data_IF_911850007979
#
_entry.id   IF_911850007979
#
_cell.length_a   1.000
_cell.length_b   1.000
_cell.length_c   1.000
_cell.angle_alpha   90.00
_cell.angle_beta   90.00
_cell.angle_gamma   90.00
#
_symmetry.space_group_name_H-M   'P 1'
#
loop_
_entity.id
_entity.type
_entity.pdbx_description
1 polymer ?
#
# COMPACT_ATOMS: atom_id res chain seq x y z
N UNK A 1 -30.40 -25.37 72.90
CA UNK A 1 -31.22 -25.42 71.66
C UNK A 1 -30.55 -24.29 70.51
N UNK A 2 -29.48 -24.11 69.89
CA UNK A 2 -29.50 -23.63 68.67
C UNK A 2 -29.80 -21.91 68.64
N UNK A 3 -29.20 -21.23 69.04
CA UNK A 3 -28.89 -19.95 68.61
C UNK A 3 -28.12 -20.33 67.52
N UNK A 4 -28.66 -19.84 66.46
CA UNK A 4 -27.38 -19.75 64.41
C UNK A 4 -27.99 -18.69 64.11
N UNK A 5 -26.44 -17.94 63.85
CA UNK A 5 -26.10 -16.97 62.60
C UNK A 5 -27.20 -16.70 62.09
N UNK A 6 -27.77 -15.19 61.77
CA UNK A 6 -27.56 -14.72 60.68
C UNK A 6 -26.19 -14.41 60.08
N UNK A 7 -26.11 -15.13 58.46
CA UNK A 7 -24.94 -15.01 57.31
C UNK A 7 -25.08 -13.50 56.70
N UNK A 8 -23.78 -13.60 57.51
CA UNK A 8 -23.33 -12.37 56.79
C UNK A 8 -23.09 -12.54 55.14
N UNK A 9 -23.84 -11.96 54.03
CA UNK A 9 -23.45 -12.51 53.05
C UNK A 9 -22.44 -11.48 52.56
N UNK A 10 -21.02 -11.69 52.55
CA UNK A 10 -19.55 -11.42 52.23
C UNK A 10 -19.57 -11.22 50.69
N UNK A 11 -19.67 -9.72 50.32
CA UNK A 11 -20.13 -9.30 48.70
C UNK A 11 -18.90 -9.96 47.96
N UNK A 12 -18.97 -11.15 47.25
CA UNK A 12 -17.43 -11.39 46.34
C UNK A 12 -17.24 -10.36 45.49
N UNK A 13 -15.79 -9.78 46.04
CA UNK A 13 -14.97 -8.79 45.54
C UNK A 13 -14.32 -9.75 44.19
N UNK A 14 -14.76 -9.66 43.28
CA UNK A 14 -14.27 -10.19 42.39
C UNK A 14 -13.15 -9.01 41.71
N UNK A 15 -12.29 -9.60 41.95
CA UNK A 15 -11.06 -9.01 42.28
C UNK A 15 -10.84 -8.98 40.69
N UNK A 16 -10.51 -7.49 39.97
CA UNK A 16 -10.22 -6.75 39.20
C UNK A 16 -9.01 -7.56 38.58
N UNK A 17 -8.94 -8.72 37.49
CA UNK A 17 -7.50 -8.99 37.56
C UNK A 17 -7.70 -8.27 36.10
N UNK A 18 -6.56 -7.40 36.77
CA UNK A 18 -5.93 -6.42 35.73
C UNK A 18 -4.80 -6.98 34.86
N UNK A 19 -4.66 -7.86 33.66
CA UNK A 19 -3.86 -8.62 33.18
C UNK A 19 -3.86 -7.30 32.08
N UNK A 20 -3.33 -5.68 32.80
CA UNK A 20 -2.79 -5.10 32.09
C UNK A 20 -1.29 -5.94 31.26
N UNK A 21 -1.31 -6.60 30.34
CA UNK A 21 0.05 -7.27 29.95
C UNK A 21 0.92 -5.56 29.58
N UNK A 22 2.09 -5.96 30.72
CA UNK A 22 3.06 -5.04 30.98
C UNK A 22 3.51 -5.58 29.21
N UNK A 23 4.57 -4.46 28.65
CA UNK A 23 5.14 -4.54 27.38
C UNK A 23 6.09 -5.07 28.53
N UNK A 24 6.96 -5.84 27.49
CA UNK A 24 8.45 -6.08 28.12
C UNK A 24 9.09 -5.05 27.85
N UNK A 25 9.23 -3.99 28.84
CA UNK A 25 9.86 -2.51 28.63
C UNK A 25 11.65 -2.75 29.30
N UNK A 26 12.09 -3.61 30.08
CA UNK A 26 12.87 -3.75 31.01
C UNK A 26 13.85 -4.58 31.11
N UNK A 27 13.24 -6.14 30.60
CA UNK A 27 14.40 -7.35 30.51
C UNK A 27 13.77 -7.97 28.92
N UNK A 28 14.27 -7.36 28.21
CA UNK A 28 14.60 -8.05 26.68
C UNK A 28 15.64 -9.34 26.54
N UNK A 29 15.28 -10.43 26.59
CA UNK A 29 16.03 -11.43 25.95
C UNK A 29 16.82 -11.38 25.01
N UNK A 30 17.83 -10.91 25.39
CA UNK A 30 19.02 -10.40 24.20
C UNK A 30 19.39 -12.54 23.69
N UNK A 31 19.42 -12.18 22.42
CA UNK A 31 19.57 -13.86 21.78
C UNK A 31 21.53 -13.54 21.94
N UNK A 32 21.74 -14.60 22.60
CA UNK A 32 23.49 -14.25 23.23
C UNK A 32 24.19 -14.63 21.60
N UNK A 33 23.80 -14.67 20.45
CA UNK A 33 24.67 -15.10 19.91
C UNK A 33 25.24 -14.24 18.62
N UNK A 34 27.04 -14.00 19.06
CA UNK A 34 27.54 -12.92 18.21
C UNK A 34 27.88 -13.85 17.32
N UNK A 35 27.71 -13.66 16.08
CA UNK A 35 28.26 -14.02 15.22
C UNK A 35 30.05 -13.94 14.88
N UNK A 36 30.75 -14.91 14.42
CA UNK A 36 31.92 -14.48 14.87
C UNK A 36 32.75 -14.48 13.52
N UNK A 37 32.94 -12.60 13.15
CA UNK A 37 32.96 -12.45 11.60
C UNK A 37 34.74 -12.83 10.99
N UNK A 38 35.37 -13.30 12.06
CA UNK A 38 36.40 -13.97 11.98
C UNK A 38 36.73 -15.05 11.17
N UNK A 39 35.66 -16.27 11.51
CA UNK A 39 35.63 -17.04 10.92
C UNK A 39 35.47 -17.55 9.15
N UNK A 40 36.22 -18.56 8.86
CA UNK A 40 36.02 -18.60 7.24
C UNK A 40 35.18 -19.00 6.96
N UNK A 41 33.82 -19.61 7.94
CA UNK A 41 33.03 -19.91 7.31
C UNK A 41 31.74 -18.58 7.27
N UNK A 42 32.22 -17.23 8.30
CA UNK A 42 30.69 -16.40 8.02
C UNK A 42 31.32 -15.31 6.87
N UNK A 43 32.81 -15.49 6.64
CA UNK A 43 33.53 -14.87 5.00
C UNK A 43 33.01 -15.86 3.99
N UNK A 44 33.08 -16.84 4.02
CA UNK A 44 32.36 -17.94 2.66
C UNK A 44 30.57 -17.57 2.88
N UNK A 45 29.75 -17.40 3.51
CA UNK A 45 28.77 -17.26 3.73
C UNK A 45 28.50 -15.68 3.14
N UNK A 46 29.10 -14.48 3.84
CA UNK A 46 29.54 -13.37 3.14
C UNK A 46 29.52 -12.99 2.16
N UNK A 47 30.54 -13.62 1.21
CA UNK A 47 30.89 -13.63 0.09
C UNK A 47 29.71 -14.07 -1.00
N UNK A 48 29.30 -15.25 -0.73
CA UNK A 48 28.01 -15.89 -1.29
C UNK A 48 27.08 -15.16 -1.49
N UNK A 49 26.76 -14.66 -0.14
CA UNK A 49 25.99 -13.37 -0.48
C UNK A 49 25.70 -11.63 -0.77
N UNK A 50 27.13 -11.89 -1.12
CA UNK A 50 27.56 -10.60 -1.82
C UNK A 50 27.76 -10.99 -3.66
N UNK A 51 27.79 -12.63 -3.57
CA UNK A 51 27.77 -12.49 -5.06
C UNK A 51 26.24 -12.84 -5.55
N UNK A 52 25.20 -13.76 -4.72
CA UNK A 52 24.39 -13.68 -4.95
C UNK A 52 23.56 -12.18 -4.75
N UNK A 53 24.54 -11.24 -3.76
CA UNK A 53 23.82 -9.98 -4.04
C UNK A 53 23.66 -9.25 -5.44
N UNK A 54 24.98 -10.02 -5.60
CA UNK A 54 25.48 -9.24 -7.62
C UNK A 54 24.65 -9.98 -8.55
N UNK A 55 24.44 -11.47 -8.60
CA UNK A 55 22.86 -11.50 -9.11
C UNK A 55 21.75 -10.68 -9.11
N UNK A 56 21.78 -10.50 -7.64
CA UNK A 56 20.36 -9.24 -7.58
C UNK A 56 21.40 -7.84 -8.12
N UNK A 57 22.55 -7.73 -8.31
CA UNK A 57 22.89 -6.39 -8.93
C UNK A 57 22.30 -6.83 -11.00
N UNK A 58 22.36 -7.79 -11.29
CA UNK A 58 21.56 -8.26 -12.53
C UNK A 58 20.25 -7.97 -11.87
N UNK A 59 19.72 -8.34 -11.38
CA UNK A 59 18.03 -8.32 -11.15
C UNK A 59 18.07 -6.44 -10.70
N UNK A 60 19.06 -5.68 -10.61
CA UNK A 60 18.97 -4.27 -10.16
C UNK A 60 19.34 -3.68 -11.42
N UNK A 61 19.86 -4.13 -12.54
CA UNK A 61 19.54 -3.78 -14.20
C UNK A 61 18.45 -3.76 -15.03
N UNK A 62 17.58 -5.00 -14.50
CA UNK A 62 16.34 -4.81 -14.48
C UNK A 62 15.47 -4.47 -13.48
N UNK A 63 15.66 -3.58 -12.24
CA UNK A 63 15.01 -3.03 -11.73
C UNK A 63 14.95 -1.76 -11.90
N UNK A 64 16.29 -1.07 -12.47
CA UNK A 64 16.39 0.27 -13.25
C UNK A 64 15.61 0.57 -14.26
N UNK A 65 15.37 -1.07 -15.28
CA UNK A 65 14.43 -0.82 -16.42
C UNK A 65 12.93 -0.70 -15.74
N UNK A 66 12.63 -1.50 -14.41
CA UNK A 66 11.32 -1.66 -14.24
C UNK A 66 11.17 -0.14 -13.36
N UNK A 67 11.40 0.29 -12.80
CA UNK A 67 11.49 1.87 -11.98
C UNK A 67 11.44 2.75 -12.91
N UNK A 68 11.87 2.70 -14.01
CA UNK A 68 12.07 3.16 -15.31
C UNK A 68 10.28 3.51 -16.39
N UNK A 69 9.85 2.49 -16.36
CA UNK A 69 8.49 2.11 -16.70
C UNK A 69 8.59 2.27 -18.07
N UNK A 70 7.96 2.42 -18.65
CA UNK A 70 7.75 2.38 -20.47
C UNK A 70 9.03 2.52 -21.34
N UNK A 71 9.36 2.72 -22.53
CA UNK A 71 10.53 3.08 -23.14
C UNK A 71 10.63 4.78 -22.97
N UNK A 72 11.77 5.20 -23.09
CA UNK A 72 12.14 6.84 -23.20
C UNK A 72 11.69 7.73 -23.60
N UNK A 73 10.89 7.38 -25.12
CA UNK A 73 10.10 7.48 -25.94
C UNK A 73 8.89 7.83 -25.34
N UNK A 74 8.06 6.43 -24.96
CA UNK A 74 6.97 6.30 -23.99
C UNK A 74 6.99 7.79 -23.42
N UNK A 75 8.02 7.67 -22.00
CA UNK A 75 7.81 8.68 -20.60
C UNK A 75 7.91 9.65 -21.12
N UNK A 76 8.60 10.35 -22.62
CA UNK A 76 8.81 11.30 -23.35
C UNK A 76 7.90 12.20 -24.11
N UNK A 77 7.21 10.89 -24.12
CA UNK A 77 5.65 11.74 -24.84
C UNK A 77 4.34 11.90 -23.56
N UNK A 78 4.59 10.89 -22.71
CA UNK A 78 3.82 11.55 -21.32
C UNK A 78 4.07 12.98 -20.63
N UNK A 79 5.44 12.63 -20.47
CA UNK A 79 6.02 14.24 -20.13
C UNK A 79 5.58 15.19 -20.57
N UNK A 80 5.86 15.86 -21.96
CA UNK A 80 5.72 16.32 -23.15
C UNK A 80 3.93 16.73 -22.99
N UNK A 81 3.19 16.50 -22.40
CA UNK A 81 1.86 16.56 -22.20
C UNK A 81 1.40 16.96 -20.93
N UNK A 82 2.98 17.56 -20.01
CA UNK A 82 2.30 17.86 -19.01
C UNK A 82 2.37 16.55 -17.60
N UNK A 83 1.93 15.72 -18.29
CA UNK A 83 1.63 14.43 -17.17
C UNK A 83 3.11 14.44 -16.25
N UNK A 84 2.47 14.29 -15.35
CA UNK A 84 3.39 13.47 -14.08
C UNK A 84 3.22 12.09 -14.19
N UNK A 85 5.12 11.61 -14.28
CA UNK A 85 4.84 9.76 -14.17
C UNK A 85 4.47 9.43 -12.64
N UNK A 86 4.02 7.51 -13.12
CA UNK A 86 3.36 7.13 -11.88
C UNK A 86 3.86 7.18 -10.87
N UNK A 87 5.17 7.26 -10.53
CA UNK A 87 6.01 7.22 -9.26
C UNK A 87 5.97 8.66 -8.75
N UNK A 88 6.61 9.54 -9.43
CA UNK A 88 6.18 10.80 -9.09
C UNK A 88 5.10 11.40 -8.28
N UNK A 89 3.71 11.31 -8.90
CA UNK A 89 2.69 11.02 -8.47
C UNK A 89 2.47 10.66 -7.17
N UNK A 90 2.83 9.04 -7.18
CA UNK A 90 3.27 8.61 -5.58
C UNK A 90 3.85 9.65 -4.68
N UNK A 91 4.72 9.83 -4.92
CA UNK A 91 5.94 10.25 -4.19
C UNK A 91 5.18 11.97 -4.26
N UNK A 92 3.98 12.67 -4.65
CA UNK A 92 3.76 13.65 -4.56
C UNK A 92 2.09 13.07 -3.67
N UNK A 93 1.79 12.65 -3.36
CA UNK A 93 0.41 11.94 -2.40
C UNK A 93 1.29 11.62 -1.28
N UNK A 94 2.06 10.68 -1.05
CA UNK A 94 2.68 9.96 0.49
C UNK A 94 3.15 11.60 1.19
N UNK A 95 3.33 11.12 2.40
CA UNK A 95 4.10 11.73 3.58
C UNK A 95 5.20 12.59 3.25
N UNK A 96 5.84 14.09 3.03
CA UNK A 96 7.44 13.99 2.82
C UNK A 96 8.19 12.89 4.12
N UNK A 97 9.38 12.04 3.51
CA UNK A 97 10.17 11.27 4.27
C UNK A 97 9.37 9.81 5.17
N UNK A 98 8.22 9.47 4.89
CA UNK A 98 7.43 8.75 4.78
C UNK A 98 7.81 7.48 4.05
N UNK A 99 8.23 6.33 4.19
CA UNK A 99 8.20 4.86 3.43
C UNK A 99 7.18 4.58 2.87
N UNK A 100 7.97 4.13 1.41
CA UNK A 100 6.92 3.60 0.12
C UNK A 100 7.15 2.17 0.26
N UNK A 101 5.91 0.94 0.80
CA UNK A 101 6.36 0.00 0.85
C UNK A 101 6.03 -0.67 -0.69
N UNK A 102 6.70 -0.75 -2.02
CA UNK A 102 6.05 -1.25 -2.89
C UNK A 102 5.87 -2.55 -3.24
N UNK A 103 4.87 -3.72 -4.06
CA UNK A 103 4.39 -4.50 -3.91
C UNK A 103 4.79 -5.15 -5.71
N UNK A 104 5.46 -6.28 -5.59
CA UNK A 104 5.39 -7.31 -6.89
C UNK A 104 6.17 -6.40 -7.85
N UNK A 105 7.06 -5.49 -7.58
CA UNK A 105 8.65 -4.30 -8.56
C UNK A 105 8.74 -5.49 -10.07
N UNK A 106 8.86 -6.83 -9.76
CA UNK A 106 9.22 -7.84 -11.19
C UNK A 106 7.97 -8.40 -11.74
N UNK A 107 6.81 -8.08 -11.40
CA UNK A 107 5.56 -8.79 -12.24
C UNK A 107 6.10 -8.55 -13.76
N UNK A 108 5.24 -9.24 -14.32
CA UNK A 108 5.51 -9.44 -15.98
C UNK A 108 7.16 -9.71 -16.49
N UNK A 109 7.95 -9.33 -15.36
CA UNK A 109 9.40 -9.46 -16.04
C UNK A 109 9.69 -10.86 -16.90
N UNK A 110 9.47 -11.04 -18.45
CA UNK A 110 10.09 -11.98 -19.32
C UNK A 110 8.70 -13.01 -19.08
N UNK A 111 7.97 -12.21 -19.14
CA UNK A 111 6.46 -13.37 -18.97
C UNK A 111 5.65 -13.07 -20.26
N UNK A 112 6.20 -12.14 -21.22
CA UNK A 112 5.35 -11.37 -22.77
C UNK A 112 6.02 -12.23 -23.02
N UNK A 113 7.38 -12.83 -23.35
CA UNK A 113 8.06 -12.83 -24.74
C UNK A 113 8.83 -11.84 -25.19
N UNK A 114 8.86 -11.27 -26.14
CA UNK A 114 9.00 -10.56 -26.72
C UNK A 114 8.85 -8.80 -26.36
N UNK A 115 7.25 -8.60 -25.45
CA UNK A 115 6.93 -7.48 -25.00
C UNK A 115 7.45 -7.50 -23.69
N UNK A 116 8.01 -6.60 -23.43
CA UNK A 116 8.57 -5.69 -21.59
C UNK A 116 6.96 -5.25 -21.26
N UNK A 117 6.61 -5.43 -20.05
CA UNK A 117 5.61 -4.93 -19.23
C UNK A 117 5.98 -4.76 -17.97
N UNK A 118 7.17 -3.89 -17.96
CA UNK A 118 7.59 -3.64 -16.56
C UNK A 118 6.63 -3.06 -15.08
N UNK A 119 6.77 -3.54 -14.36
CA UNK A 119 6.55 -3.86 -12.90
C UNK A 119 4.72 -4.60 -12.87
N UNK A 120 4.44 -4.86 -14.26
CA UNK A 120 3.11 -5.50 -14.79
C UNK A 120 2.34 -4.26 -15.37
N UNK A 121 2.66 -3.30 -15.56
CA UNK A 121 2.35 -1.84 -15.68
C UNK A 121 1.42 -1.12 -14.75
N UNK A 122 1.71 -1.15 -13.71
CA UNK A 122 0.89 -0.88 -12.43
C UNK A 122 1.65 -1.09 -10.77
N UNK A 123 1.70 0.14 -10.42
CA UNK A 123 2.65 0.31 -9.56
C UNK A 123 1.89 0.18 -8.15
N UNK A 124 1.92 -0.41 -7.57
CA UNK A 124 0.85 -0.88 -6.02
C UNK A 124 1.86 -1.04 -4.99
N UNK A 125 1.44 -0.09 -3.53
CA UNK A 125 2.19 -0.22 -2.58
C UNK A 125 1.69 0.54 -1.26
N UNK A 126 1.97 0.31 -0.16
CA UNK A 126 1.43 0.83 1.16
C UNK A 126 2.10 2.08 1.56
N UNK A 127 1.89 3.55 1.21
CA UNK A 127 1.96 4.74 1.74
C UNK A 127 1.42 5.40 2.75
N UNK A 128 2.00 6.57 3.33
CA UNK A 128 1.60 7.19 4.64
C UNK A 128 0.92 8.19 3.94
N UNK A 129 -0.41 8.66 4.16
CA UNK A 129 -0.90 9.77 3.20
C UNK A 129 -1.72 11.06 5.02
N UNK A 130 -1.35 11.90 5.30
CA UNK A 130 -1.93 13.30 6.05
C UNK A 130 -2.49 14.06 5.19
N UNK A 131 -3.98 14.34 5.95
CA UNK A 131 -4.52 15.92 5.16
C UNK A 131 -3.71 16.95 5.23
N UNK A 132 -2.49 17.08 5.27
CA UNK A 132 -1.54 18.05 4.82
C UNK A 132 -2.48 19.40 4.09
N UNK A 133 -2.58 20.46 4.23
CA UNK A 133 -2.68 21.85 3.69
C UNK A 133 -1.16 22.24 3.22
N UNK A 134 -0.81 21.23 2.19
CA UNK A 134 0.26 22.56 1.66
C UNK A 134 0.67 21.82 0.27
N UNK A 135 0.02 23.04 -0.42
CA UNK A 135 0.16 23.07 -1.77
C UNK A 135 -0.25 22.10 -2.80
N UNK A 136 -1.46 21.12 -2.41
CA UNK A 136 -2.03 20.48 -3.17
C UNK A 136 -3.11 20.96 -3.94
N UNK A 137 -3.11 20.36 -5.68
CA UNK A 137 -4.26 21.18 -6.08
C UNK A 137 -5.37 20.57 -5.34
N UNK A 138 -6.46 21.02 -6.04
CA UNK A 138 -8.15 21.42 -5.66
C UNK A 138 -8.45 19.95 -5.43
N UNK A 139 -8.24 18.98 -6.13
CA UNK A 139 -8.12 17.60 -5.54
C UNK A 139 -7.77 16.76 -4.18
N UNK A 140 -7.11 17.10 -4.68
CA UNK A 140 -6.01 16.18 -3.24
C UNK A 140 -6.76 16.36 -1.93
N UNK A 141 -6.95 17.87 -1.71
CA UNK A 141 -7.58 17.86 -0.61
C UNK A 141 -9.36 17.34 -0.16
N UNK A 142 -9.83 17.15 -1.38
CA UNK A 142 -10.73 16.07 -1.53
C UNK A 142 -10.55 14.44 -1.35
N UNK A 143 -9.56 14.07 -1.88
CA UNK A 143 -9.09 13.19 -1.13
C UNK A 143 -9.14 12.61 0.33
N UNK A 144 -8.27 13.30 1.01
CA UNK A 144 -7.68 13.65 2.33
C UNK A 144 -8.67 14.09 3.17
N UNK A 145 -9.74 14.80 2.69
CA UNK A 145 -10.90 15.10 3.62
C UNK A 145 -11.84 13.61 4.01
N UNK A 146 -12.12 13.43 2.35
CA UNK A 146 -12.73 11.74 2.85
C UNK A 146 -11.76 10.90 3.20
N UNK A 147 -10.82 10.37 2.76
CA UNK A 147 -10.30 9.34 4.35
C UNK A 147 -10.28 9.84 5.58
N UNK A 148 -10.15 10.93 5.71
CA UNK A 148 -9.67 11.48 7.23
C UNK A 148 -11.58 11.41 7.91
N UNK A 149 -12.45 11.69 7.17
CA UNK A 149 -13.93 11.98 8.06
C UNK A 149 -14.71 10.10 8.04
N UNK A 150 -14.61 9.77 6.46
CA UNK A 150 -14.69 7.95 6.75
C UNK A 150 -14.12 7.44 8.11
N UNK A 151 -12.86 7.51 8.03
CA UNK A 151 -11.87 6.68 9.07
C UNK A 151 -12.23 7.15 10.16
N UNK A 152 -12.49 8.58 11.04
CA UNK A 152 -12.47 8.73 12.48
C UNK A 152 -13.87 8.27 12.65
N UNK A 153 -14.95 8.02 11.55
CA UNK A 153 -16.37 7.87 12.12
C UNK A 153 -16.33 6.18 12.31
N UNK A 154 -15.52 5.59 11.64
CA UNK A 154 -15.09 3.99 11.80
C UNK A 154 -13.94 3.62 13.21
N UNK A 155 -13.45 4.50 13.75
CA UNK A 155 -12.98 4.14 14.89
C UNK A 155 -13.50 4.71 16.36
N UNK A 156 -14.66 4.88 15.67
CA UNK A 156 -15.84 5.71 16.94
C UNK A 156 -14.87 6.66 17.55
N UNK A 157 -14.33 7.22 17.37
CA UNK A 157 -13.60 8.64 17.84
C UNK A 157 -14.56 10.00 16.86
N UNK A 158 -15.07 10.41 17.76
CA UNK A 158 -15.70 11.82 17.71
C UNK A 158 -14.37 13.06 16.87
N UNK A 159 -15.30 13.47 16.12
CA UNK A 159 -14.60 14.28 14.83
C UNK A 159 -14.03 15.59 15.82
N UNK A 160 -13.88 15.42 17.15
CA UNK A 160 -13.72 16.24 18.14
C UNK A 160 -12.11 16.88 17.40
N UNK A 161 -12.32 17.66 16.62
CA UNK A 161 -10.75 18.14 15.95
C UNK A 161 -10.31 19.10 17.72
N UNK A 162 -9.46 18.77 18.32
CA UNK A 162 -9.22 19.40 19.93
C UNK A 162 -8.68 20.82 19.16
N UNK A 163 -9.65 21.26 19.63
CA UNK A 163 -9.53 22.97 19.60
C UNK A 163 -8.68 23.31 20.49
N UNK A 164 -7.46 22.53 20.77
CA UNK A 164 -6.27 22.90 21.63
C UNK A 164 -5.31 23.50 21.41
N UNK A 165 -5.20 24.99 21.32
CA UNK A 165 -4.27 25.28 21.26
C UNK A 165 -3.21 25.23 19.61
N UNK A 166 -3.85 25.80 18.55
CA UNK A 166 -2.85 26.25 17.39
C UNK A 166 -2.90 24.80 16.49
N UNK A 167 -2.32 23.86 16.98
CA UNK A 167 -1.79 22.98 15.97
C UNK A 167 -2.91 21.99 15.56
N UNK A 168 -3.13 21.90 14.11
CA UNK A 168 -4.06 21.22 13.51
C UNK A 168 -2.88 19.66 13.11
N UNK A 169 -3.40 18.74 14.54
CA UNK A 169 -2.45 17.51 14.20
C UNK A 169 -3.44 16.34 13.24
N UNK A 170 -2.86 16.64 12.37
CA UNK A 170 -3.37 15.83 10.76
C UNK A 170 -3.14 14.11 11.35
N UNK A 171 -3.76 12.99 11.64
CA UNK A 171 -3.93 11.55 11.41
C UNK A 171 -2.95 11.37 10.26
N UNK A 172 -1.81 10.82 10.32
CA UNK A 172 -1.29 9.98 9.58
C UNK A 172 -1.71 8.71 8.92
N UNK A 173 -2.67 8.50 7.91
CA UNK A 173 -2.93 7.21 7.73
C UNK A 173 -2.63 6.26 6.70
N UNK A 174 -2.12 5.09 6.82
CA UNK A 174 -1.49 4.16 5.65
C UNK A 174 -2.23 3.49 4.85
N UNK A 175 -2.20 3.77 3.83
CA UNK A 175 -3.13 3.84 2.38
C UNK A 175 -2.66 2.76 1.23
N UNK A 176 -3.19 2.05 0.45
CA UNK A 176 -2.84 1.03 -0.25
C UNK A 176 -3.29 1.96 -1.52
N UNK A 177 -1.98 2.56 -2.11
CA UNK A 177 -2.21 3.31 -3.51
C UNK A 177 -2.06 2.18 -4.75
N UNK A 178 -2.84 2.40 -5.31
CA UNK A 178 -2.57 1.82 -7.10
C UNK A 178 -2.25 2.69 -8.30
N UNK A 179 -1.56 2.96 -8.69
CA UNK A 179 -1.40 3.57 -9.52
C UNK A 179 -0.57 2.97 -11.60
N UNK A 180 -1.25 3.53 -12.36
CA UNK A 180 -1.78 2.81 -13.63
C UNK A 180 -0.29 3.34 -14.33
N UNK A 181 0.47 2.88 -15.26
CA UNK A 181 1.65 3.13 -16.10
C UNK A 181 1.18 3.53 -17.32
N UNK A 182 0.33 4.92 -17.92
CA UNK A 182 0.47 5.40 -19.10
C UNK A 182 1.24 4.42 -20.16
N UNK A 183 2.86 4.61 -19.66
CA UNK A 183 4.03 4.69 -20.39
C UNK A 183 4.63 3.16 -20.61
N UNK A 184 3.78 2.33 -19.75
CA UNK A 184 3.84 0.66 -20.41
C UNK A 184 2.52 0.61 -21.21
N UNK A 185 2.69 0.18 -22.88
CA UNK A 185 2.05 -0.60 -23.31
C UNK A 185 0.71 0.39 -23.60
N UNK A 186 0.77 2.08 -23.22
CA UNK A 186 -0.16 2.83 -23.03
C UNK A 186 -1.57 2.26 -21.69
N UNK A 187 -0.67 1.83 -20.97
CA UNK A 187 -1.57 1.77 -19.23
C UNK A 187 -2.40 0.81 -19.40
N UNK A 188 -2.51 -0.45 -20.63
CA UNK A 188 -3.17 -1.44 -20.88
C UNK A 188 -3.25 -2.42 -20.02
N UNK A 189 -4.47 -3.16 -19.64
CA UNK A 189 -4.52 -4.26 -18.42
C UNK A 189 -4.17 -5.42 -19.72
N UNK A 190 -2.43 -5.99 -18.65
CA UNK A 190 -2.02 -7.58 -19.23
C UNK A 190 -2.60 -8.33 -17.89
N UNK A 191 -3.04 -9.72 -18.32
CA UNK A 191 -3.45 -11.15 -17.37
C UNK A 191 -2.53 -10.37 -15.90
N UNK A 192 -1.19 -10.12 -16.02
CA UNK A 192 -0.75 -9.82 -15.11
C UNK A 192 -0.95 -8.51 -14.14
N UNK A 193 -1.30 -8.19 -15.03
CA UNK A 193 -1.80 -6.48 -13.88
C UNK A 193 -2.85 -6.85 -13.61
N UNK A 194 -3.81 -7.51 -14.25
CA UNK A 194 -5.40 -7.76 -13.36
C UNK A 194 -5.07 -8.77 -11.98
N UNK A 195 -4.04 -9.80 -11.69
CA UNK A 195 -3.55 -10.61 -10.74
C UNK A 195 -2.65 -9.23 -9.87
N UNK A 196 -1.66 -8.49 -10.37
CA UNK A 196 -1.22 -7.62 -9.26
C UNK A 196 -2.54 -6.40 -8.75
N UNK A 197 -3.24 -6.03 -9.20
CA UNK A 197 -4.17 -5.25 -8.85
C UNK A 197 -5.19 -6.11 -7.76
N UNK A 198 -5.56 -7.30 -8.36
CA UNK A 198 -6.01 -8.22 -7.47
C UNK A 198 -5.91 -8.02 -5.83
N UNK A 199 -4.22 -8.91 -5.94
CA UNK A 199 -3.45 -8.69 -4.56
C UNK A 199 -3.33 -7.76 -3.96
N UNK A 200 -3.18 -6.27 -4.40
CA UNK A 200 -3.35 -5.43 -4.10
C UNK A 200 -4.75 -5.05 -3.21
N UNK A 201 -5.97 -4.99 -3.59
CA UNK A 201 -6.87 -4.99 -3.08
C UNK A 201 -7.37 -6.41 -2.42
N UNK A 202 -6.76 -7.46 -1.98
CA UNK A 202 -6.62 -8.65 -0.83
C UNK A 202 -5.80 -7.76 0.26
N UNK A 203 -4.61 -7.30 -0.35
CA UNK A 203 -3.67 -6.81 0.84
C UNK A 203 -4.75 -5.49 1.54
N UNK A 204 -5.30 -4.92 1.19
CA UNK A 204 -5.88 -3.46 1.24
C UNK A 204 -7.10 -4.07 2.15
N UNK A 205 -7.71 -5.46 1.80
CA UNK A 205 -8.89 -5.91 2.45
C UNK A 205 -8.44 -6.64 4.25
N UNK A 206 -7.87 -6.93 3.59
CA UNK A 206 -7.09 -8.09 4.95
C UNK A 206 -6.29 -7.15 6.30
N UNK A 207 -6.07 -6.21 5.90
CA UNK A 207 -5.25 -5.06 6.52
C UNK A 207 -6.06 -3.70 6.98
N UNK A 208 -7.45 -3.66 6.58
CA UNK A 208 -8.70 -2.99 6.26
C UNK A 208 -7.66 -1.26 5.98
N UNK A 209 -6.75 -1.48 4.42
CA UNK A 209 -6.27 0.10 4.45
C UNK A 209 -7.25 0.36 3.15
N UNK A 210 -7.42 1.85 3.74
CA UNK A 210 -7.75 2.36 2.44
C UNK A 210 -7.14 2.48 1.11
N UNK A 211 -7.81 2.60 -0.06
CA UNK A 211 -7.38 2.42 -1.08
C UNK A 211 -7.70 3.39 -1.61
N UNK A 212 -6.57 4.21 -2.75
CA UNK A 212 -6.21 5.15 -3.09
C UNK A 212 -5.67 4.56 -4.62
N UNK A 213 -6.43 4.96 -5.93
CA UNK A 213 -6.12 4.70 -7.00
C UNK A 213 -6.02 5.86 -7.66
N UNK A 214 -4.79 5.81 -8.56
CA UNK A 214 -4.61 7.14 -9.25
C UNK A 214 -4.36 6.73 -10.47
N UNK A 215 -5.71 7.31 -11.08
CA UNK A 215 -6.58 7.12 -12.39
C UNK A 215 -6.28 7.88 -13.40
N UNK A 216 -5.82 9.76 -13.19
CA UNK A 216 -6.13 10.67 -14.28
C UNK A 216 -4.82 11.34 -13.98
N UNK A 217 -4.15 11.83 -14.71
CA UNK A 217 -3.13 12.62 -14.64
C UNK A 217 -3.86 14.65 -14.83
N UNK A 218 -4.19 15.13 -14.02
CA UNK A 218 -4.74 16.24 -13.83
C UNK A 218 -4.11 17.44 -14.67
N UNK A 219 -3.42 16.96 -15.72
CA UNK A 219 -2.87 18.40 -16.89
C UNK A 219 -3.67 17.74 -17.87
N UNK A 220 -4.41 16.74 -18.52
CA UNK A 220 -5.01 15.67 -19.31
C UNK A 220 -5.87 15.15 -19.19
N UNK A 221 -7.13 15.38 -19.17
CA UNK A 221 -8.51 14.57 -18.96
C UNK A 221 -8.60 13.21 -18.92
N UNK A 222 -8.15 12.73 -19.71
CA UNK A 222 -8.05 11.41 -19.87
C UNK A 222 -7.36 10.54 -19.08
N UNK A 223 -7.79 9.41 -18.65
CA UNK A 223 -7.32 8.00 -17.62
C UNK A 223 -6.29 8.21 -17.98
N UNK A 224 -5.29 6.85 -17.15
CA UNK A 224 -4.26 6.62 -17.72
C UNK A 224 -4.10 5.62 -18.32
N UNK A 225 -5.00 4.29 -17.90
CA UNK A 225 -5.32 3.22 -18.10
C UNK A 225 -5.89 3.12 -19.80
N UNK A 226 -5.37 2.77 -21.21
CA UNK A 226 -5.83 2.25 -21.97
C UNK A 226 -6.79 0.92 -22.55
N UNK A 227 -7.56 0.29 -21.16
CA UNK A 227 -8.50 -0.93 -21.10
C UNK A 227 -7.69 -1.24 -21.28
N UNK A 228 -8.51 -3.30 -21.69
CA UNK A 228 -7.78 -4.45 -21.30
C UNK A 228 -6.42 -3.99 -22.87
N UNK A 229 -5.97 -5.30 -22.57
CA UNK A 229 -4.60 -6.15 -23.80
C UNK A 229 -5.85 -6.93 -24.79
N UNK A 230 -6.60 -6.60 -25.77
CA UNK A 230 -7.38 -7.10 -26.69
C UNK A 230 -6.61 -8.29 -26.98
N UNK A 231 -5.59 -8.77 -27.37
CA UNK A 231 -4.88 -10.03 -27.92
C UNK A 231 -4.91 -11.10 -26.70
N UNK A 232 -5.49 -10.60 -25.58
CA UNK A 232 -5.18 -11.36 -24.13
C UNK A 232 -6.54 -11.69 -23.65
N UNK A 233 -7.83 -10.78 -23.86
CA UNK A 233 -8.73 -10.36 -23.28
C UNK A 233 -9.22 -11.69 -22.95
N UNK A 234 -9.15 -12.80 -23.04
CA UNK A 234 -9.54 -14.36 -22.46
C UNK A 234 -9.14 -14.46 -21.33
N UNK A 235 -7.57 -14.20 -21.06
CA UNK A 235 -7.10 -14.07 -20.04
C UNK A 235 -6.96 -13.10 -19.00
N UNK A 236 -7.80 -12.04 -19.50
CA UNK A 236 -7.82 -10.78 -18.52
C UNK A 236 -9.69 -10.25 -18.17
N UNK A 237 -10.49 -10.96 -18.79
CA UNK A 237 -12.01 -10.44 -19.05
C UNK A 237 -12.94 -11.64 -18.04
N UNK A 238 -13.00 -12.81 -18.34
CA UNK A 238 -14.39 -13.60 -17.99
C UNK A 238 -14.53 -13.97 -17.14
N UNK A 239 -13.22 -14.43 -16.37
CA UNK A 239 -13.39 -15.23 -15.63
C UNK A 239 -13.43 -14.80 -13.36
N UNK A 240 -13.40 -15.69 -13.15
CA UNK A 240 -13.92 -15.00 -11.42
C UNK A 240 -12.86 -13.97 -10.76
N UNK A 241 -11.34 -14.58 -11.45
CA UNK A 241 -10.24 -13.65 -10.65
C UNK A 241 -10.12 -12.88 -11.86
N UNK A 242 -10.65 -12.40 -13.33
CA UNK A 242 -10.02 -11.14 -14.40
C UNK A 242 -10.63 -9.89 -13.79
N UNK A 243 -10.64 -8.93 -14.64
CA UNK A 243 -10.72 -7.55 -14.63
C UNK A 243 -12.37 -7.11 -13.67
N UNK A 244 -13.15 -7.70 -13.67
CA UNK A 244 -14.41 -7.44 -13.05
C UNK A 244 -14.55 -8.15 -11.72
N UNK A 245 -13.50 -8.73 -11.47
CA UNK A 245 -13.45 -8.47 -9.66
C UNK A 245 -12.79 -7.65 -8.98
N UNK A 246 -12.24 -6.42 -10.23
CA UNK A 246 -11.71 -5.27 -9.13
C UNK A 246 -12.75 -4.95 -8.85
N UNK A 247 -13.94 -4.54 -9.42
CA UNK A 247 -15.38 -4.12 -8.87
C UNK A 247 -16.09 -4.63 -8.29
N UNK A 248 -16.27 -6.35 -7.90
CA UNK A 248 -16.97 -6.67 -7.15
C UNK A 248 -15.77 -6.38 -5.44
N UNK A 249 -14.93 -6.54 -5.79
CA UNK A 249 -13.55 -6.01 -4.40
C UNK A 249 -13.96 -4.41 -3.80
N UNK A 250 -14.28 -3.72 -4.48
CA UNK A 250 -14.19 -2.18 -4.62
C UNK A 250 -16.17 -2.62 -3.64
N UNK A 251 -16.83 -3.22 -4.33
CA UNK A 251 -18.06 -2.80 -3.41
C UNK A 251 -18.27 -3.47 -2.25
N UNK A 252 -17.28 -4.63 -1.94
CA UNK A 252 -16.87 -5.50 -0.91
C UNK A 252 -16.22 -4.95 0.45
N UNK A 253 -15.56 -3.98 -0.46
CA UNK A 253 -14.29 -3.44 0.75
C UNK A 253 -15.34 -2.03 1.31
N UNK A 254 -16.01 -1.24 0.31
CA UNK A 254 -16.89 -0.34 0.65
C UNK A 254 -17.84 -0.56 1.67
N UNK A 255 -18.28 -1.43 1.32
CA UNK A 255 -19.30 -2.59 2.44
C UNK A 255 -19.15 -1.99 3.43
N UNK A 256 -17.72 -2.72 3.96
CA UNK A 256 -16.73 -3.09 5.14
C UNK A 256 -16.35 -1.56 5.48
N UNK A 257 -17.12 -0.75 4.99
CA UNK A 257 -16.05 1.02 5.31
C UNK A 257 -14.91 1.08 5.04
N UNK A 258 -13.96 0.29 4.28
CA UNK A 258 -13.12 0.56 3.70
C UNK A 258 -12.70 1.49 2.83
N UNK A 259 -12.55 2.66 2.86
CA UNK A 259 -12.66 3.99 1.68
C UNK A 259 -11.73 3.98 0.58
N UNK A 260 -12.78 3.79 -0.65
CA UNK A 260 -11.89 3.49 -1.70
C UNK A 260 -12.18 4.94 -2.79
N UNK A 261 -11.44 5.71 -2.89
CA UNK A 261 -11.05 7.17 -3.41
C UNK A 261 -10.13 6.89 -4.73
N UNK A 262 -10.95 7.58 -5.59
CA UNK A 262 -10.22 8.09 -6.89
C UNK A 262 -9.83 8.80 -7.03
N UNK A 263 -8.30 9.23 -7.50
CA UNK A 263 -7.68 10.80 -7.52
C UNK A 263 -7.69 11.17 -8.89
N UNK A 264 -8.22 12.40 -9.25
CA UNK A 264 -8.21 13.06 -10.32
C UNK A 264 -7.38 14.41 -10.80
#
# INVERSE_FOLDING_TARGET
>A
MWGALRSSLRPCARAAISRSRAYHGDSVARLGTQPDSGSSTYQLNASFWEAMGSYEVCRRKSSRSVVSGGSEKARARHTSRGKLLPRDRIDNLIDPGSPFLEFSQFAGYQLYGDEEVPAGGIITGIGRVSGVDRACTKTMKKVTHVILEKHCTYLGNDFHANKLQGERHYLQVECMIVANDATVKGGTYYPVTVKKHLRAQEIALQNRLPCIYLGKSQCAGNFDSGGANLPRQADTFPDRDHFGRIFYNQAVMSSKNITQVISH
#
